data_IF_160349180039
#
_entry.id   IF_160349180039
#
_cell.length_a   1.000
_cell.length_b   1.000
_cell.length_c   1.000
_cell.angle_alpha   90.00
_cell.angle_beta   90.00
_cell.angle_gamma   90.00
#
_symmetry.space_group_name_H-M   'P 1'
#
loop_
_entity.id
_entity.type
_entity.pdbx_description
1 polymer ?
#
# COMPACT_ATOMS: atom_id res chain seq x y z
N UNK A 1 -6.54 -22.65 -3.79
CA UNK A 1 -6.17 -21.41 -3.04
C UNK A 1 -6.16 -20.13 -3.86
N UNK A 2 -7.17 -19.03 -4.08
CA UNK A 2 -7.35 -18.50 -5.39
C UNK A 2 -5.72 -17.43 -4.97
N UNK A 3 -5.07 -17.13 -6.22
CA UNK A 3 -4.08 -16.04 -6.24
C UNK A 3 -4.48 -15.03 -6.57
N UNK A 4 -4.10 -13.72 -6.28
CA UNK A 4 -3.80 -12.52 -6.05
C UNK A 4 -3.29 -12.23 -7.58
N UNK A 5 -4.07 -11.65 -8.43
CA UNK A 5 -3.41 -11.17 -9.67
C UNK A 5 -2.81 -9.46 -9.71
N UNK A 6 -2.73 -9.27 -8.96
CA UNK A 6 -1.97 -7.65 -8.62
C UNK A 6 -1.95 -7.85 -6.72
N UNK A 7 -0.12 -7.66 -6.13
CA UNK A 7 -0.22 -7.53 -4.83
C UNK A 7 0.29 -6.50 -4.68
N UNK A 8 0.16 -5.47 -3.19
CA UNK A 8 1.08 -4.64 -2.99
C UNK A 8 1.60 -4.92 -1.17
N UNK A 9 2.49 -4.51 -1.07
CA UNK A 9 2.86 -5.06 0.41
C UNK A 9 3.98 -3.81 0.73
N UNK A 10 3.60 -2.80 1.46
CA UNK A 10 4.28 -1.67 2.27
C UNK A 10 5.70 -1.75 1.98
N UNK A 11 6.13 -3.00 2.60
CA UNK A 11 7.96 -3.36 2.64
C UNK A 11 7.90 -4.52 2.60
N UNK A 12 8.21 -5.11 1.65
CA UNK A 12 8.63 -6.63 1.22
C UNK A 12 9.84 -7.07 2.35
N UNK A 13 9.42 -8.35 2.88
CA UNK A 13 10.69 -9.12 3.93
C UNK A 13 10.46 -8.58 5.18
N UNK A 14 9.61 -7.73 5.66
CA UNK A 14 9.38 -6.49 6.99
C UNK A 14 8.50 -8.35 7.66
N UNK A 15 8.93 -8.51 8.63
CA UNK A 15 8.05 -9.60 9.14
C UNK A 15 7.56 -9.34 10.55
N UNK A 16 5.96 -9.70 11.34
CA UNK A 16 5.53 -9.38 12.21
C UNK A 16 5.86 -9.30 13.40
N UNK A 17 7.22 -10.20 13.36
CA UNK A 17 7.88 -10.13 14.33
C UNK A 17 9.21 -9.26 14.80
N UNK A 18 9.64 -8.73 13.93
CA UNK A 18 10.34 -7.71 13.32
C UNK A 18 9.91 -6.04 13.80
N UNK A 19 8.32 -6.27 12.98
CA UNK A 19 7.74 -4.98 13.80
C UNK A 19 7.34 -4.66 14.95
N UNK A 20 6.90 -5.81 15.69
CA UNK A 20 6.32 -6.01 17.03
C UNK A 20 8.10 -5.65 17.95
N UNK A 21 9.31 -6.35 17.35
CA UNK A 21 10.16 -6.24 18.23
C UNK A 21 10.72 -4.29 18.23
N UNK A 22 10.48 -4.11 17.14
CA UNK A 22 11.10 -2.68 16.56
C UNK A 22 10.10 -1.57 17.67
N UNK A 23 8.54 -1.69 17.39
CA UNK A 23 7.66 -1.58 18.62
C UNK A 23 8.39 -1.31 20.07
N UNK A 24 8.51 -2.20 20.58
CA UNK A 24 9.51 -2.41 21.72
C UNK A 24 10.79 -1.55 21.59
N UNK A 25 11.68 -1.67 21.00
CA UNK A 25 12.72 -1.20 21.05
C UNK A 25 12.44 0.71 21.35
N UNK A 26 11.76 0.86 20.13
CA UNK A 26 11.19 2.46 19.86
C UNK A 26 10.73 2.60 21.68
N UNK A 27 9.91 2.36 22.31
CA UNK A 27 9.24 2.26 23.22
C UNK A 27 10.27 2.67 24.83
N UNK A 28 11.36 1.51 24.38
CA UNK A 28 11.96 0.98 25.76
C UNK A 28 12.94 1.72 25.34
N UNK A 29 13.40 2.67 24.46
CA UNK A 29 14.48 4.18 24.16
C UNK A 29 13.73 4.97 24.96
N UNK A 30 12.16 5.23 24.59
CA UNK A 30 11.21 6.52 24.71
C UNK A 30 11.72 6.64 26.63
N UNK A 31 11.21 5.33 26.81
CA UNK A 31 10.59 5.53 28.10
C UNK A 31 12.39 5.81 29.01
N UNK A 32 13.61 4.92 28.50
CA UNK A 32 14.86 5.13 28.86
C UNK A 32 15.11 6.71 28.68
N UNK A 33 14.74 7.35 28.06
CA UNK A 33 14.71 8.95 27.75
C UNK A 33 14.43 9.79 28.80
N UNK A 34 13.20 9.48 29.18
CA UNK A 34 12.03 10.12 29.39
C UNK A 34 12.37 10.00 31.14
N UNK A 35 12.57 8.90 31.62
CA UNK A 35 12.91 8.31 32.79
C UNK A 35 14.19 8.14 33.47
N UNK A 36 15.97 9.07 32.39
CA UNK A 36 16.80 9.15 33.02
C UNK A 36 16.41 10.55 33.54
N UNK A 37 17.03 10.45 35.00
CA UNK A 37 17.92 11.35 35.86
C UNK A 37 18.78 12.07 35.29
N UNK A 38 19.00 12.03 33.89
CA UNK A 38 20.18 13.01 33.56
C UNK A 38 19.84 14.47 32.60
N UNK A 39 20.13 15.17 32.73
CA UNK A 39 20.02 16.27 31.53
C UNK A 39 20.66 15.85 30.83
N UNK A 40 19.87 16.23 29.36
CA UNK A 40 20.10 16.05 27.92
C UNK A 40 20.61 17.39 27.63
N UNK A 41 20.08 18.24 27.81
CA UNK A 41 20.36 19.63 27.18
C UNK A 41 22.03 20.08 27.20
N UNK A 42 22.56 19.51 27.73
CA UNK A 42 24.07 19.72 27.63
C UNK A 42 25.05 18.16 26.67
N UNK A 43 24.34 17.65 26.44
CA UNK A 43 24.92 16.30 26.02
C UNK A 43 25.14 16.75 24.38
N UNK A 44 25.87 16.44 23.55
CA UNK A 44 26.19 16.35 21.82
C UNK A 44 25.35 15.03 21.71
N UNK A 45 24.62 14.92 20.21
CA UNK A 45 23.51 14.14 19.67
C UNK A 45 24.37 12.60 19.62
N UNK A 46 25.23 11.98 19.29
CA UNK A 46 26.01 11.53 19.33
C UNK A 46 26.94 10.84 20.97
N UNK A 47 26.93 11.59 21.74
CA UNK A 47 26.85 11.22 23.60
C UNK A 47 25.19 10.91 23.72
N UNK A 48 24.44 11.10 23.64
CA UNK A 48 22.85 10.72 23.97
C UNK A 48 23.01 9.78 23.34
N UNK A 49 23.23 9.28 21.89
CA UNK A 49 22.97 8.16 21.29
C UNK A 49 23.81 6.58 21.71
N UNK A 50 25.24 7.22 22.64
CA UNK A 50 26.03 6.42 22.90
C UNK A 50 25.49 6.24 23.98
N UNK A 51 24.89 6.83 25.08
CA UNK A 51 23.75 6.26 26.33
C UNK A 51 22.79 5.37 25.81
N UNK A 52 22.12 5.24 25.17
CA UNK A 52 21.03 4.57 24.33
C UNK A 52 21.72 3.83 24.15
N UNK A 53 22.67 3.43 23.27
CA UNK A 53 23.55 1.82 23.12
C UNK A 53 23.91 1.34 23.74
N UNK A 54 24.36 2.50 25.23
CA UNK A 54 24.66 1.35 26.28
C UNK A 54 23.91 0.87 27.32
N UNK A 55 22.72 1.39 27.05
CA UNK A 55 21.47 1.06 28.05
C UNK A 55 20.62 -0.02 27.00
N UNK A 56 20.99 -0.48 25.83
CA UNK A 56 20.56 -1.58 25.03
C UNK A 56 21.45 -2.26 25.33
N UNK A 57 22.56 -2.41 25.52
CA UNK A 57 23.54 -3.22 26.03
C UNK A 57 23.69 -4.50 26.89
N UNK A 58 23.16 -3.06 28.27
CA UNK A 58 22.66 -3.84 29.55
C UNK A 58 21.27 -4.84 29.86
N UNK A 59 20.20 -4.49 28.76
CA UNK A 59 19.09 -5.32 28.33
C UNK A 59 19.28 -6.03 27.50
N UNK A 60 19.19 -7.24 28.72
CA UNK A 60 19.04 -9.13 27.65
C UNK A 60 18.17 -8.76 26.14
N UNK A 61 16.58 -8.35 26.92
CA UNK A 61 15.50 -8.46 25.72
C UNK A 61 15.77 -7.96 24.31
N UNK A 62 16.66 -6.84 24.74
CA UNK A 62 16.99 -5.38 23.31
C UNK A 62 18.11 -5.99 22.96
N UNK A 63 19.07 -7.20 23.09
CA UNK A 63 19.94 -7.19 22.88
C UNK A 63 19.82 -7.87 21.00
N UNK A 64 18.84 -8.39 20.43
CA UNK A 64 18.65 -8.50 18.94
C UNK A 64 18.75 -7.76 18.44
N UNK A 65 18.08 -6.66 18.27
CA UNK A 65 18.44 -4.86 17.95
C UNK A 65 20.01 -4.67 17.48
N UNK A 66 20.91 -5.52 17.92
CA UNK A 66 22.13 -4.69 17.34
C UNK A 66 22.59 -5.45 16.01
N UNK A 67 21.68 -6.35 15.86
CA UNK A 67 21.73 -7.57 14.80
C UNK A 67 20.95 -6.85 13.78
N UNK A 68 21.89 -6.52 11.99
CA UNK A 68 20.64 -5.73 11.35
C UNK A 68 19.84 -6.78 10.89
N UNK A 69 18.14 -6.14 10.48
CA UNK A 69 17.29 -7.04 9.80
C UNK A 69 17.25 -7.66 8.96
N UNK A 70 16.83 -8.50 8.96
CA UNK A 70 17.10 -10.03 8.15
C UNK A 70 16.78 -9.60 6.81
N UNK A 71 17.81 -9.57 5.59
CA UNK A 71 17.55 -9.35 4.09
C UNK A 71 16.88 -10.13 3.27
N UNK A 72 15.78 -10.19 2.38
CA UNK A 72 15.78 -11.44 1.35
C UNK A 72 16.47 -12.16 0.98
N UNK A 73 16.65 -13.65 0.96
CA UNK A 73 17.63 -14.93 0.34
C UNK A 73 17.92 -14.47 -0.87
N UNK A 74 19.39 -14.78 -1.56
CA UNK A 74 20.12 -14.77 -2.75
C UNK A 74 18.65 -15.32 -4.07
N UNK A 75 18.32 -16.18 -3.44
CA UNK A 75 16.84 -16.54 -4.53
C UNK A 75 16.08 -16.32 -4.79
N UNK A 76 15.75 -15.20 -3.81
CA UNK A 76 14.52 -14.41 -3.61
C UNK A 76 15.17 -13.08 -5.01
N UNK A 77 16.28 -12.34 -4.36
CA UNK A 77 16.94 -11.43 -5.16
C UNK A 77 16.90 -11.87 -6.37
N UNK A 78 17.60 -12.83 -7.09
CA UNK A 78 17.65 -13.43 -8.33
C UNK A 78 16.31 -13.74 -8.93
N UNK A 79 14.92 -14.16 -8.68
CA UNK A 79 14.01 -14.62 -9.40
C UNK A 79 12.99 -12.96 -9.15
N UNK A 80 13.39 -11.79 -8.56
CA UNK A 80 12.70 -10.79 -8.68
C UNK A 80 13.96 -10.03 -9.81
N UNK A 81 15.29 -10.41 -10.04
CA UNK A 81 15.89 -9.58 -10.88
C UNK A 81 15.34 -10.44 -12.43
N UNK A 82 15.22 -11.36 -12.02
CA UNK A 82 15.16 -12.44 -13.81
C UNK A 82 13.36 -11.95 -14.11
N UNK A 83 12.95 -11.28 -13.04
CA UNK A 83 11.45 -11.19 -13.15
C UNK A 83 11.22 -9.16 -13.54
N UNK A 84 12.04 -8.50 -13.05
CA UNK A 84 12.48 -7.47 -13.38
C UNK A 84 12.79 -7.61 -14.67
N UNK A 85 13.90 -7.77 -14.93
CA UNK A 85 14.40 -7.48 -16.97
C UNK A 85 13.43 -8.76 -18.00
N UNK A 86 13.18 -9.62 -17.50
CA UNK A 86 12.61 -10.55 -18.22
C UNK A 86 10.72 -9.86 -18.68
N UNK A 87 10.43 -9.19 -18.01
CA UNK A 87 9.03 -8.77 -18.37
C UNK A 87 8.92 -7.42 -19.69
N UNK A 88 10.14 -6.57 -19.16
CA UNK A 88 10.55 -5.88 -20.14
C UNK A 88 10.98 -6.06 -21.50
N UNK A 89 11.52 -7.05 -21.30
CA UNK A 89 12.51 -7.60 -22.42
C UNK A 89 11.12 -8.42 -23.65
N UNK A 90 10.03 -9.19 -22.72
CA UNK A 90 8.43 -9.68 -23.31
C UNK A 90 8.24 -8.42 -24.02
N UNK A 91 7.75 -7.50 -23.33
CA UNK A 91 6.66 -6.73 -23.85
C UNK A 91 7.54 -5.78 -24.91
N UNK A 92 8.90 -5.81 -25.21
CA UNK A 92 10.24 -5.33 -26.17
C UNK A 92 9.65 -6.22 -27.60
N UNK A 93 9.63 -7.49 -27.03
CA UNK A 93 9.45 -8.65 -28.05
C UNK A 93 8.69 -8.62 -28.91
N UNK A 94 7.27 -8.04 -27.77
CA UNK A 94 5.91 -7.90 -28.39
C UNK A 94 5.18 -6.65 -28.80
N UNK A 95 6.01 -5.81 -28.91
CA UNK A 95 6.05 -4.43 -29.39
C UNK A 95 5.49 -4.45 -31.20
N UNK A 96 5.98 -5.69 -31.90
CA UNK A 96 5.53 -5.29 -33.04
C UNK A 96 4.71 -5.29 -33.59
N UNK A 97 3.80 -6.27 -32.47
CA UNK A 97 2.43 -6.72 -32.60
C UNK A 97 1.69 -5.36 -31.62
N UNK A 98 1.99 -5.11 -30.78
CA UNK A 98 1.45 -4.13 -29.76
C UNK A 98 0.94 -2.54 -30.15
N UNK A 99 2.45 -1.93 -30.90
CA UNK A 99 2.24 -0.95 -31.59
C UNK A 99 1.03 -0.61 -32.46
N UNK A 100 0.73 -1.95 -33.64
CA UNK A 100 -0.44 -1.63 -34.65
C UNK A 100 -1.72 -2.04 -33.60
N UNK A 101 -1.67 -2.72 -32.83
CA UNK A 101 -2.66 -2.96 -31.97
C UNK A 101 -3.58 -2.00 -31.18
N UNK A 102 -2.51 -1.02 -30.41
CA UNK A 102 -2.71 0.10 -29.67
C UNK A 102 -3.75 1.20 -30.41
N UNK A 103 -3.83 1.35 -31.77
CA UNK A 103 -5.02 2.24 -32.28
C UNK A 103 -6.11 1.76 -31.96
N UNK A 104 -6.14 0.34 -32.33
CA UNK A 104 -7.53 0.10 -32.50
C UNK A 104 -8.15 -0.15 -31.16
N UNK A 105 -6.86 -0.92 -30.16
CA UNK A 105 -7.37 -0.71 -28.48
C UNK A 105 -8.11 1.04 -27.97
N UNK A 106 -7.21 1.98 -28.73
CA UNK A 106 -7.33 3.40 -28.32
C UNK A 106 -9.05 3.96 -28.94
N UNK A 107 -9.15 3.25 -30.29
CA UNK A 107 -10.67 3.17 -30.43
C UNK A 107 -11.95 2.72 -29.68
N UNK A 108 -11.64 1.24 -29.57
CA UNK A 108 -12.56 0.54 -29.07
C UNK A 108 -13.00 1.14 -27.25
N UNK A 109 -11.57 1.26 -26.78
CA UNK A 109 -12.06 1.93 -25.47
C UNK A 109 -12.79 3.13 -25.41
N UNK A 110 -12.70 4.26 -26.91
CA UNK A 110 -13.47 5.33 -26.93
C UNK A 110 -14.67 4.68 -27.08
N UNK A 111 -14.93 4.14 -27.60
CA UNK A 111 -16.33 3.73 -28.22
C UNK A 111 -17.00 3.44 -26.92
N UNK A 112 -15.83 2.53 -26.15
CA UNK A 112 -16.76 1.83 -25.08
C UNK A 112 -17.09 2.64 -23.83
N UNK A 113 -16.38 3.75 -23.85
CA UNK A 113 -16.31 5.14 -22.55
C UNK A 113 -17.48 5.88 -23.39
N UNK A 114 -17.84 6.01 -24.56
CA UNK A 114 -18.58 6.65 -24.68
C UNK A 114 -20.59 6.15 -24.60
N UNK A 115 -20.62 4.80 -24.68
CA UNK A 115 -21.11 4.08 -24.60
C UNK A 115 -22.30 3.33 -23.37
N UNK A 116 -20.99 3.39 -22.44
CA UNK A 116 -20.79 2.96 -21.41
C UNK A 116 -21.87 3.85 -20.21
N UNK A 117 -22.98 3.11 -19.22
CA UNK A 117 -23.90 3.81 -18.66
C UNK A 117 -22.51 3.97 -17.17
N UNK A 118 -22.86 5.32 -16.63
CA UNK A 118 -21.98 6.07 -15.52
C UNK A 118 -23.20 6.35 -14.66
N UNK A 119 -24.36 5.89 -14.19
CA UNK A 119 -25.05 6.23 -13.27
C UNK A 119 -24.23 6.72 -12.04
N UNK A 120 -24.73 8.19 -11.17
CA UNK A 120 -24.70 8.19 -9.99
C UNK A 120 -25.75 7.90 -9.02
N UNK A 121 -25.58 6.47 -8.53
CA UNK A 121 -26.65 6.09 -7.39
C UNK A 121 -26.14 6.41 -6.14
N UNK A 122 -26.97 6.86 -5.19
CA UNK A 122 -26.85 7.22 -3.81
C UNK A 122 -26.48 5.82 -3.49
N UNK A 123 -25.87 5.10 -2.26
CA UNK A 123 -26.02 4.24 -1.59
C UNK A 123 -27.21 4.11 -0.19
N UNK A 124 -27.47 3.09 -0.01
CA UNK A 124 -28.55 3.11 1.09
C UNK A 124 -28.03 3.28 2.36
N UNK A 125 -28.28 4.09 3.51
CA UNK A 125 -27.80 5.09 4.24
C UNK A 125 -27.68 3.66 5.74
N UNK A 126 -28.72 3.11 5.54
CA UNK A 126 -28.65 1.55 6.75
C UNK A 126 -26.99 0.85 6.08
N UNK A 127 -27.19 0.62 4.89
CA UNK A 127 -25.69 -0.01 4.10
C UNK A 127 -24.69 0.26 4.83
N UNK A 128 -24.43 1.85 4.69
CA UNK A 128 -23.39 2.73 5.30
C UNK A 128 -22.87 2.66 6.67
N UNK A 129 -24.47 2.71 7.20
CA UNK A 129 -24.07 2.70 9.15
C UNK A 129 -23.58 1.54 8.80
N UNK A 130 -23.99 -0.05 8.48
CA UNK A 130 -23.53 -1.25 8.85
C UNK A 130 -22.38 -1.53 8.76
N UNK A 131 -21.77 -0.79 7.35
CA UNK A 131 -20.15 -0.54 6.95
C UNK A 131 -19.53 0.54 8.21
N UNK A 132 -19.93 1.53 8.21
CA UNK A 132 -19.03 2.22 9.51
C UNK A 132 -19.46 2.17 10.50
N UNK A 133 -19.90 0.59 11.28
CA UNK A 133 -19.78 0.26 12.50
C UNK A 133 -18.73 -0.97 12.36
N UNK A 134 -18.29 -1.42 11.97
CA UNK A 134 -16.90 -2.22 11.37
C UNK A 134 -15.83 -1.50 10.94
N UNK A 135 -15.79 -0.19 11.05
CA UNK A 135 -14.79 0.76 10.52
C UNK A 135 -13.86 1.23 11.79
N UNK A 136 -12.96 1.60 12.35
CA UNK A 136 -11.92 2.75 12.69
C UNK A 136 -12.15 1.88 13.75
N UNK A 137 -12.20 0.86 14.21
CA UNK A 137 -12.03 0.09 15.49
C UNK A 137 -11.04 0.13 16.15
N UNK A 138 -9.16 0.41 15.67
CA UNK A 138 -7.99 0.35 15.62
C UNK A 138 -7.28 1.39 14.97
N UNK A 139 -5.82 1.48 15.38
CA UNK A 139 -5.09 2.36 14.00
C UNK A 139 -4.48 1.78 13.06
N UNK A 140 -5.09 0.46 12.58
CA UNK A 140 -5.40 -0.74 10.83
C UNK A 140 -7.05 -0.35 10.60
N UNK A 141 -7.23 -0.06 9.56
CA UNK A 141 -8.65 -0.57 9.06
C UNK A 141 -8.93 -1.30 7.65
N UNK A 142 -9.78 -1.95 7.54
CA UNK A 142 -10.15 -2.73 6.89
C UNK A 142 -10.97 -2.02 5.36
N UNK A 143 -10.74 -2.57 4.21
CA UNK A 143 -11.10 -2.23 2.87
C UNK A 143 -11.42 -3.06 2.34
N UNK A 144 -12.76 -4.01 1.68
CA UNK A 144 -13.59 -4.68 0.56
C UNK A 144 -14.11 -4.55 0.20
N UNK A 145 -13.70 -4.78 -1.86
CA UNK A 145 -14.91 -4.43 -2.75
C UNK A 145 -14.84 -5.45 -3.56
N UNK A 146 -16.21 -5.61 -3.90
CA UNK A 146 -16.68 -6.13 -5.28
C UNK A 146 -16.85 -6.06 -6.25
N UNK A 147 -16.54 -5.80 -7.20
CA UNK A 147 -17.32 -5.53 -8.73
C UNK A 147 -17.43 -6.33 -10.08
N UNK A 148 -18.44 -6.41 -10.93
CA UNK A 148 -18.34 -7.19 -11.96
C UNK A 148 -17.80 -6.30 -12.94
N UNK A 149 -16.75 -6.86 -14.29
CA UNK A 149 -15.63 -6.38 -14.67
C UNK A 149 -17.04 -5.92 -16.15
N UNK A 150 -17.01 -5.32 -17.08
CA UNK A 150 -18.35 -4.91 -17.98
C UNK A 150 -17.82 -5.95 -18.72
N UNK A 151 -18.74 -6.39 -19.74
CA UNK A 151 -18.85 -7.27 -19.97
C UNK A 151 -18.06 -7.36 -21.93
N UNK A 152 -17.83 -8.08 -22.40
CA UNK A 152 -16.78 -8.37 -23.81
C UNK A 152 -15.09 -8.85 -23.47
N UNK A 153 -14.86 -9.28 -24.52
CA UNK A 153 -13.45 -9.84 -24.47
C UNK A 153 -12.46 -8.71 -24.38
N UNK A 154 -12.82 -7.45 -25.16
CA UNK A 154 -11.97 -6.14 -24.66
C UNK A 154 -11.79 -5.66 -23.60
N UNK A 155 -12.52 -5.97 -22.36
CA UNK A 155 -12.70 -5.19 -21.05
C UNK A 155 -11.91 -6.29 -20.03
N UNK A 156 -12.30 -7.65 -20.94
CA UNK A 156 -11.37 -8.18 -19.87
C UNK A 156 -9.77 -8.57 -20.18
N UNK A 157 -9.67 -8.90 -21.52
CA UNK A 157 -8.21 -8.11 -21.79
C UNK A 157 -7.27 -7.34 -21.36
N UNK A 158 -8.08 -5.91 -21.04
CA UNK A 158 -8.01 -4.66 -20.84
C UNK A 158 -7.24 -4.83 -19.25
N UNK A 159 -8.42 -4.81 -18.73
CA UNK A 159 -8.22 -5.31 -16.97
C UNK A 159 -7.32 -6.01 -16.72
N UNK A 160 -7.23 -6.83 -17.38
CA UNK A 160 -6.07 -7.95 -17.28
C UNK A 160 -4.43 -7.31 -17.73
N UNK A 161 -4.40 -6.72 -18.69
CA UNK A 161 -3.33 -6.07 -19.30
C UNK A 161 -3.02 -5.12 -17.79
N UNK A 162 -4.02 -4.41 -17.44
CA UNK A 162 -3.75 -3.18 -16.51
C UNK A 162 -3.30 -3.96 -15.00
N UNK A 163 -4.15 -5.33 -14.70
CA UNK A 163 -3.61 -6.02 -13.54
C UNK A 163 -2.36 -6.21 -13.62
N UNK A 164 -1.52 -7.05 -14.76
CA UNK A 164 -0.49 -7.14 -15.37
C UNK A 164 0.49 -6.17 -15.09
N UNK A 165 0.12 -4.80 -15.34
CA UNK A 165 1.17 -3.35 -15.29
C UNK A 165 0.77 -3.18 -14.00
N UNK A 166 -0.09 -3.55 -13.30
CA UNK A 166 -0.61 -3.40 -11.61
C UNK A 166 0.71 -4.06 -10.84
N UNK A 167 0.54 -5.15 -11.09
CA UNK A 167 1.66 -6.15 -10.48
C UNK A 167 3.18 -5.78 -10.57
N UNK A 168 3.18 -5.82 -11.88
CA UNK A 168 4.90 -5.51 -12.02
C UNK A 168 5.17 -4.11 -11.69
N UNK A 169 3.98 -3.27 -11.49
CA UNK A 169 4.23 -1.46 -10.56
C UNK A 169 4.57 -1.76 -9.29
N UNK A 170 3.51 -2.47 -8.32
CA UNK A 170 3.84 -2.78 -7.09
C UNK A 170 4.99 -3.20 -6.79
N UNK A 171 5.41 -4.43 -7.53
CA UNK A 171 6.19 -5.55 -6.96
C UNK A 171 7.38 -4.60 -7.67
N UNK A 172 7.58 -3.99 -8.07
CA UNK A 172 9.38 -3.16 -8.71
C UNK A 172 9.59 -1.86 -8.70
N UNK A 173 8.16 -1.13 -8.99
CA UNK A 173 8.33 0.29 -8.59
C UNK A 173 7.75 0.89 -7.10
N UNK A 174 6.40 0.22 -6.52
CA UNK A 174 6.04 0.75 -6.07
C UNK A 174 6.55 0.03 -4.33
N UNK A 175 7.56 -0.76 -4.23
CA UNK A 175 7.94 -1.41 -3.27
C UNK A 175 8.41 -1.12 -2.09
N UNK A 176 8.32 0.35 -1.72
CA UNK A 176 9.26 0.61 -0.71
C UNK A 176 7.88 1.62 0.24
N UNK A 177 7.13 1.21 0.82
CA UNK A 177 6.80 2.53 1.86
C UNK A 177 5.54 3.57 1.30
N UNK A 178 5.53 3.00 -0.15
CA UNK A 178 4.93 4.69 -1.11
C UNK A 178 4.48 3.64 -2.17
N UNK A 179 3.20 3.57 -2.08
CA UNK A 179 2.59 3.83 -3.61
C UNK A 179 1.99 4.79 -4.08
N UNK A 180 2.89 5.34 -4.93
CA UNK A 180 2.54 6.89 -5.96
C UNK A 180 1.98 8.04 -4.66
N UNK A 181 2.72 8.09 -3.82
CA UNK A 181 2.40 9.18 -3.13
C UNK A 181 1.64 8.74 -1.49
N UNK A 182 1.12 7.42 -1.75
CA UNK A 182 -0.08 7.29 -0.54
C UNK A 182 0.89 6.67 0.08
N UNK A 183 0.99 6.59 1.68
CA UNK A 183 1.65 5.76 2.91
C UNK A 183 1.46 5.25 3.86
N UNK A 184 0.26 5.55 3.81
CA UNK A 184 -0.79 4.85 4.99
C UNK A 184 -1.34 3.29 3.91
N UNK A 185 -0.98 2.58 3.19
CA UNK A 185 -1.63 0.90 2.75
C UNK A 185 -0.27 0.31 3.36
N UNK A 186 -0.79 -0.88 3.94
CA UNK A 186 0.25 -1.95 4.61
C UNK A 186 0.28 -2.44 3.24
N UNK A 187 -0.93 -2.82 2.84
CA UNK A 187 -1.43 -4.46 2.29
C UNK A 187 -2.45 -3.95 0.57
N UNK A 188 -2.83 -3.94 -0.53
CA UNK A 188 -3.07 -4.27 -1.68
C UNK A 188 -3.22 -5.12 -2.24
N UNK A 189 -4.60 -5.95 -2.32
CA UNK A 189 -4.46 -7.02 -3.50
C UNK A 189 -6.09 -6.83 -4.48
N UNK A 190 -5.36 -7.24 -5.75
CA UNK A 190 -6.57 -7.60 -6.68
C UNK A 190 -7.04 -9.26 -6.56
N UNK A 191 -8.00 -9.48 -6.97
CA UNK A 191 -8.22 -11.15 -6.64
C UNK A 191 -9.31 -11.01 -8.26
N UNK A 192 -8.87 -11.68 -9.08
CA UNK A 192 -10.06 -11.87 -10.24
C UNK A 192 -10.80 -13.02 -10.23
N UNK A 193 -11.75 -13.15 -10.58
CA UNK A 193 -12.56 -14.57 -9.91
C UNK A 193 -13.83 -14.53 -10.93
N UNK A 194 -14.65 -15.74 -11.19
CA UNK A 194 -15.51 -16.12 -12.01
C UNK A 194 -14.80 -15.57 -13.43
N UNK A 195 -14.13 -16.60 -14.37
CA UNK A 195 -13.11 -16.63 -15.71
C UNK A 195 -13.42 -15.05 -15.86
N UNK A 196 -12.56 -14.49 -15.13
CA UNK A 196 -12.46 -12.99 -15.26
C UNK A 196 -13.63 -11.95 -15.42
N UNK A 197 -14.51 -12.36 -14.77
CA UNK A 197 -15.87 -11.45 -14.74
C UNK A 197 -16.23 -10.67 -13.66
N UNK A 198 -15.30 -11.05 -12.37
CA UNK A 198 -15.49 -10.20 -11.04
C UNK A 198 -14.35 -10.12 -10.54
N UNK A 199 -14.17 -8.97 -9.86
CA UNK A 199 -12.88 -8.72 -9.26
C UNK A 199 -12.94 -8.11 -8.02
N UNK A 200 -12.08 -8.72 -7.07
CA UNK A 200 -12.37 -7.75 -5.17
C UNK A 200 -11.12 -7.33 -5.89
N UNK A 201 -11.73 -6.15 -4.90
CA UNK A 201 -10.48 -5.26 -4.30
C UNK A 201 -10.39 -5.50 -2.91
N UNK A 202 -9.41 -5.38 -1.88
CA UNK A 202 -9.03 -5.73 -0.70
C UNK A 202 -7.76 -4.62 -0.14
N UNK A 203 -8.21 -4.30 0.92
CA UNK A 203 -6.67 -3.39 1.38
C UNK A 203 -7.00 -3.22 2.92
N UNK A 204 -5.67 -3.06 3.17
CA UNK A 204 -5.30 -2.67 4.63
C UNK A 204 -4.89 -1.53 5.02
N UNK A 205 -5.18 0.08 5.83
CA UNK A 205 -4.72 1.02 5.65
C UNK A 205 -4.65 1.73 6.87
N UNK A 206 -4.26 2.92 7.39
CA UNK A 206 -4.10 3.48 8.58
C UNK A 206 -5.32 4.90 8.26
N UNK A 207 -6.15 4.78 9.53
CA UNK A 207 -7.01 5.94 9.41
C UNK A 207 -8.56 5.72 9.06
N UNK A 208 -9.16 6.78 9.07
CA UNK A 208 -10.49 6.55 8.41
C UNK A 208 -11.13 6.41 6.91
N UNK A 209 -11.68 5.54 6.44
CA UNK A 209 -12.05 5.35 5.65
C UNK A 209 -11.96 6.69 4.32
N UNK A 210 -12.69 7.83 4.94
CA UNK A 210 -12.82 8.95 4.18
C UNK A 210 -11.72 9.50 4.14
N UNK A 211 -10.37 9.81 5.28
CA UNK A 211 -8.97 10.08 4.88
C UNK A 211 -8.49 9.24 3.94
N UNK A 212 -8.96 8.09 3.79
CA UNK A 212 -8.06 6.72 2.66
C UNK A 212 -8.66 7.35 1.29
N UNK A 213 -9.83 7.79 1.14
CA UNK A 213 -9.88 7.83 -0.52
C UNK A 213 -9.52 9.30 -0.81
N UNK A 214 -9.84 10.08 0.27
CA UNK A 214 -9.03 11.02 -0.09
C UNK A 214 -7.55 11.41 -0.68
N UNK A 215 -7.27 10.52 0.26
CA UNK A 215 -5.58 10.21 -0.23
C UNK A 215 -5.59 9.79 -1.89
N UNK A 216 -6.57 8.99 -2.28
CA UNK A 216 -6.43 8.24 -3.42
C UNK A 216 -6.90 8.95 -4.17
N UNK A 217 -7.83 9.89 -4.46
CA UNK A 217 -8.68 10.73 -5.02
C UNK A 217 -7.14 11.68 -6.00
N UNK A 218 -6.90 12.42 -4.63
CA UNK A 218 -5.30 13.39 -4.69
C UNK A 218 -4.60 13.02 -5.94
N UNK A 219 -3.60 11.66 -5.15
CA UNK A 219 -2.58 11.27 -5.55
C UNK A 219 -2.86 10.25 -6.44
N UNK A 220 -3.76 9.43 -6.56
CA UNK A 220 -3.84 8.42 -7.55
C UNK A 220 -5.10 8.10 -8.56
N UNK A 221 -5.92 8.90 -8.09
CA UNK A 221 -7.10 8.64 -9.15
C UNK A 221 -6.65 8.59 -10.84
N UNK A 222 -5.36 8.33 -11.05
CA UNK A 222 -5.05 8.08 -12.49
C UNK A 222 -5.01 6.55 -12.74
N UNK A 223 -4.98 5.96 -11.39
CA UNK A 223 -4.47 4.48 -11.22
C UNK A 223 -5.50 3.77 -10.57
N UNK A 224 -6.65 4.62 -9.97
CA UNK A 224 -8.34 3.94 -9.38
C UNK A 224 -9.29 3.90 -10.64
N UNK A 225 -8.70 4.92 -11.56
CA UNK A 225 -9.70 5.25 -13.21
C UNK A 225 -9.20 3.77 -14.13
N UNK A 226 -7.62 3.69 -13.95
CA UNK A 226 -7.04 2.53 -14.71
C UNK A 226 -7.78 1.10 -14.47
N UNK A 227 -7.75 0.61 -13.30
CA UNK A 227 -8.23 -0.15 -12.99
C UNK A 227 -10.08 -0.51 -12.53
N UNK A 228 -10.75 0.28 -11.89
CA UNK A 228 -11.97 0.26 -11.57
C UNK A 228 -13.21 1.09 -12.38
N UNK A 229 -12.34 1.38 -13.51
CA UNK A 229 -13.29 2.19 -15.02
C UNK A 229 -14.09 1.23 -15.40
N UNK A 230 -13.35 -0.28 -15.55
CA UNK A 230 -13.69 -1.56 -16.30
C UNK A 230 -14.76 -2.14 -15.79
N UNK A 231 -15.05 -1.63 -14.22
CA UNK A 231 -15.86 -2.34 -13.52
C UNK A 231 -17.70 -1.00 -14.21
N UNK A 232 -18.26 -2.61 -13.74
CA UNK A 232 -20.14 -1.41 -13.81
C UNK A 232 -20.46 -1.00 -13.20
N UNK A 233 -20.90 0.31 -13.89
CA UNK A 233 -21.66 1.80 -12.91
C UNK A 233 -20.74 2.55 -12.42
N UNK A 234 -18.78 2.09 -12.54
CA UNK A 234 -18.02 3.26 -12.35
C UNK A 234 -18.30 4.31 -12.86
N UNK A 235 -17.90 5.88 -12.02
CA UNK A 235 -18.07 7.46 -12.96
C UNK A 235 -16.74 7.30 -14.50
N UNK A 236 -17.65 7.77 -15.51
CA UNK A 236 -17.15 8.02 -15.98
C UNK A 236 -15.77 8.37 -16.59
N UNK A 237 -14.98 7.53 -17.04
CA UNK A 237 -13.61 8.16 -17.28
C UNK A 237 -13.67 8.89 -18.96
N UNK A 238 -12.17 9.59 -19.00
CA UNK A 238 -11.85 9.67 -20.40
C UNK A 238 -10.51 8.93 -20.29
N UNK A 239 -9.96 8.11 -21.58
CA UNK A 239 -9.00 7.67 -21.75
C UNK A 239 -8.52 6.69 -20.84
N UNK A 240 -9.17 6.20 -20.10
CA UNK A 240 -9.36 5.41 -18.96
C UNK A 240 -8.69 5.81 -17.66
N UNK A 241 -8.05 7.10 -17.60
CA UNK A 241 -7.12 8.02 -16.89
C UNK A 241 -7.30 8.87 -16.09
N UNK A 242 -8.35 9.89 -17.08
CA UNK A 242 -8.75 10.98 -16.56
C UNK A 242 -10.40 11.05 -15.96
N UNK A 243 -11.03 12.15 -15.52
CA UNK A 243 -11.83 12.40 -14.71
C UNK A 243 -12.43 11.52 -13.57
N UNK A 244 -13.55 10.14 -13.96
CA UNK A 244 -13.74 9.43 -13.02
C UNK A 244 -13.59 9.40 -11.34
N UNK A 245 -12.79 9.25 -10.97
CA UNK A 245 -12.59 9.03 -9.76
C UNK A 245 -12.35 10.83 -8.96
N UNK A 246 -12.47 11.64 -9.69
CA UNK A 246 -12.28 13.02 -9.14
C UNK A 246 -13.50 13.87 -9.45
N UNK A 247 -14.61 12.60 -9.64
CA UNK A 247 -15.80 12.96 -9.30
C UNK A 247 -16.30 12.31 -7.74
N UNK A 248 -15.46 13.04 -6.73
CA UNK A 248 -15.29 12.55 -5.34
C UNK A 248 -16.74 12.43 -5.08
N UNK A 249 -18.28 12.69 -5.16
CA UNK A 249 -19.36 12.01 -4.46
C UNK A 249 -19.60 11.50 -5.37
N UNK A 250 -19.95 10.71 -7.08
CA UNK A 250 -19.88 9.92 -7.44
C UNK A 250 -19.27 8.63 -7.28
N UNK A 251 -18.01 8.87 -7.31
CA UNK A 251 -16.78 8.12 -6.65
C UNK A 251 -17.08 7.09 -5.27
N UNK A 252 -17.07 8.08 -4.08
CA UNK A 252 -17.27 7.78 -2.92
C UNK A 252 -18.41 6.39 -3.15
N UNK A 253 -19.84 7.35 -3.19
CA UNK A 253 -20.77 6.44 -3.27
C UNK A 253 -20.81 4.87 -4.21
N UNK A 254 -20.23 5.04 -4.95
CA UNK A 254 -19.60 3.86 -6.04
C UNK A 254 -19.08 3.01 -4.88
N UNK A 255 -18.03 3.37 -4.30
CA UNK A 255 -17.23 2.87 -3.67
C UNK A 255 -18.19 2.17 -2.42
N UNK A 256 -19.12 2.72 -1.71
CA UNK A 256 -19.75 2.64 -0.49
C UNK A 256 -20.35 1.35 -1.12
N UNK A 257 -21.56 1.36 -2.20
CA UNK A 257 -21.95 0.65 -3.19
C UNK A 257 -21.63 -1.21 -3.13
N UNK A 258 -20.17 -1.26 -3.57
CA UNK A 258 -20.04 -2.08 -3.87
C UNK A 258 -18.87 -2.60 -2.92
N UNK A 259 -19.02 -1.98 -1.36
CA UNK A 259 -18.13 -2.26 -0.74
C UNK A 259 -18.76 -3.52 0.42
N UNK A 260 -18.19 -4.10 1.03
CA UNK A 260 -18.68 -5.93 1.64
C UNK A 260 -18.36 -5.70 2.90
N UNK A 261 -19.12 -6.05 3.58
CA UNK A 261 -18.93 -5.68 5.17
C UNK A 261 -17.19 -6.96 5.24
N UNK A 262 -16.47 -6.58 5.98
CA UNK A 262 -15.35 -7.88 6.85
C UNK A 262 -15.92 -8.64 7.97
N UNK A 263 -16.44 -9.82 7.73
CA UNK A 263 -16.42 -10.75 8.42
C UNK A 263 -16.17 -11.27 9.33
N UNK A 264 -14.49 -11.14 9.26
CA UNK A 264 -13.29 -11.68 9.98
C UNK A 264 -12.03 -10.50 9.83
N UNK A 265 -12.45 -9.77 10.83
CA UNK A 265 -10.89 -8.17 11.24
C UNK A 265 -10.04 -9.29 12.17
N UNK A 266 -8.33 -9.08 11.80
CA UNK A 266 -7.23 -9.41 12.46
C UNK A 266 -6.40 -8.43 11.99
N UNK A 267 -5.32 -7.87 13.17
CA UNK A 267 -3.99 -6.63 12.85
C UNK A 267 -3.19 -7.50 13.79
N UNK A 268 -2.49 -7.85 13.55
CA UNK A 268 -1.31 -8.61 14.74
C UNK A 268 -0.46 -7.23 15.38
N UNK A 269 -1.17 -6.08 15.31
CA UNK A 269 0.25 -4.85 15.49
C UNK A 269 -1.55 -3.76 15.67
N UNK A 270 -2.26 -3.58 15.86
CA UNK A 270 -3.17 -2.93 15.73
C UNK A 270 -3.10 -0.91 16.50
N UNK A 271 -2.14 -0.75 17.26
CA UNK A 271 -2.16 0.42 17.01
C UNK A 271 -0.70 0.94 16.49
N UNK A 272 -0.29 0.34 15.17
CA UNK A 272 0.88 0.81 14.82
C UNK A 272 0.36 1.13 13.64
N UNK A 273 0.68 2.62 13.00
CA UNK A 273 0.61 2.86 11.50
C UNK A 273 1.62 2.41 10.80
N UNK A 274 1.32 2.32 9.38
CA UNK A 274 2.65 2.06 8.70
C UNK A 274 3.76 3.25 8.91
N UNK A 275 3.24 4.40 9.10
CA UNK A 275 4.32 5.03 8.94
C UNK A 275 4.81 4.79 10.54
N UNK A 276 4.44 4.82 11.70
CA UNK A 276 5.19 4.11 12.85
C UNK A 276 5.75 3.10 12.55
N UNK A 277 5.49 1.98 11.61
CA UNK A 277 6.52 0.70 11.02
C UNK A 277 7.68 1.29 10.34
N UNK A 278 7.32 2.49 9.14
CA UNK A 278 8.88 2.86 8.80
C UNK A 278 9.74 3.62 9.68
N UNK A 279 8.86 4.12 10.65
CA UNK A 279 10.09 4.57 11.61
C UNK A 279 10.39 4.01 12.52
N UNK A 280 10.05 3.22 13.35
CA UNK A 280 10.65 2.22 14.06
C UNK A 280 11.62 1.44 13.55
N UNK A 281 11.70 0.96 12.26
CA UNK A 281 12.61 0.61 11.07
C UNK A 281 14.11 1.26 10.63
N UNK A 282 13.49 2.42 10.95
CA UNK A 282 14.75 3.75 10.60
C UNK A 282 15.25 3.67 12.16
N UNK A 283 14.63 3.92 13.25
CA UNK A 283 15.47 4.24 14.55
C UNK A 283 16.39 3.12 14.80
N UNK A 284 16.11 1.61 14.66
CA UNK A 284 16.94 0.44 14.62
C UNK A 284 18.02 0.45 13.43
N UNK A 285 17.63 1.25 12.38
CA UNK A 285 18.54 0.88 10.97
C UNK A 285 19.90 1.84 11.67
N UNK A 286 19.58 3.25 12.50
CA UNK A 286 19.96 4.21 12.60
C UNK A 286 21.20 3.84 14.20
N UNK A 287 20.75 3.08 14.68
CA UNK A 287 21.34 2.80 15.99
C UNK A 287 22.95 2.35 16.12
N UNK A 288 23.03 1.57 15.60
CA UNK A 288 24.34 1.03 15.20
C UNK A 288 25.21 1.11 13.70
N UNK A 289 24.69 2.47 12.93
CA UNK A 289 25.27 2.81 11.68
C UNK A 289 26.42 4.26 12.27
N UNK A 290 27.17 4.52 11.11
CA UNK A 290 28.35 5.02 11.12
C UNK A 290 27.51 6.90 10.69
N UNK A 291 27.57 7.50 12.03
CA UNK A 291 26.86 8.93 11.72
C UNK A 291 27.81 10.13 12.10
N UNK A 292 27.31 11.56 11.61
CA UNK A 292 28.28 12.50 12.01
C UNK A 292 27.13 13.09 13.24
N UNK A 293 27.71 14.24 13.97
CA UNK A 293 26.94 14.78 15.16
C UNK A 293 25.54 15.35 14.47
N UNK A 294 25.26 15.88 13.35
CA UNK A 294 23.77 16.22 12.18
C UNK A 294 22.88 15.27 12.49
N UNK A 295 23.69 14.21 11.88
CA UNK A 295 22.81 13.03 11.66
C UNK A 295 22.57 11.97 12.59
N UNK A 296 23.36 12.06 13.80
CA UNK A 296 22.96 11.89 14.94
C UNK A 296 21.35 12.34 15.50
N UNK A 297 21.60 13.83 15.14
CA UNK A 297 20.25 14.56 15.88
C UNK A 297 19.14 14.14 14.75
N UNK A 298 19.20 14.01 13.53
CA UNK A 298 18.08 13.73 12.81
C UNK A 298 18.02 12.30 13.27
N UNK A 299 18.89 11.56 13.56
CA UNK A 299 18.39 10.51 14.17
C UNK A 299 17.70 10.26 15.46
N UNK A 300 18.07 11.19 16.56
CA UNK A 300 17.13 11.33 17.81
C UNK A 300 16.05 12.09 17.27
N UNK A 301 15.33 12.93 16.41
CA UNK A 301 14.17 13.77 16.28
C UNK A 301 13.19 12.26 15.63
N UNK A 302 13.44 11.25 15.29
CA UNK A 302 12.78 9.99 15.08
C UNK A 302 12.08 9.87 16.27
N UNK A 303 12.38 9.93 17.69
CA UNK A 303 12.00 9.08 18.84
C UNK A 303 10.86 10.12 19.83
#
# INVERSE_FOLDING_TARGET
MVNASAYYVNTVGRTVQQIRQESQLRNAIQDFLDHAQQDWLGNSSLEVRAKIQAYIRSERTLNWARKPPAQPGLFFKLKEALHLVGMPLLVLVLLPVLIPAFPIWLLLLRIHELSDAAPHLKPDDAHIQELTDLEDLVAQNQFGAVGYVKPGWFRQLTVWGILLAANYGTRHIFNKENLAGVKTIHFARWVVLNEKRRVIFASNYDGSLESYMDDFIDKVAWGLNAVFSNGVGFPRTNWLIFDGAKNEQAFKDHLRIHQIPTQVWYSAYDHLTALNIANNAKIRAGLYSKMSETKAEEWLRLL
#
